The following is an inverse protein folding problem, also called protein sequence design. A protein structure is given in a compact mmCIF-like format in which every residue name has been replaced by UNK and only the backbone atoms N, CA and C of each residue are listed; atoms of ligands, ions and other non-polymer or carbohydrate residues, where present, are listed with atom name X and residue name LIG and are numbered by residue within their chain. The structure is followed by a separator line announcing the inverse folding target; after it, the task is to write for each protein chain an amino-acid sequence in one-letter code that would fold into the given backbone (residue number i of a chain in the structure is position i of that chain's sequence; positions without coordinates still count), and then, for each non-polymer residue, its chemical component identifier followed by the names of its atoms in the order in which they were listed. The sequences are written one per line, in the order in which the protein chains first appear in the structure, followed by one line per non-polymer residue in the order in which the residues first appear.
data_IF_312169243561
#
_entry.id   IF_312169243561
#
_cell.length_a   1.000
_cell.length_b   1.000
_cell.length_c   1.000
_cell.angle_alpha   90.00
_cell.angle_beta   90.00
_cell.angle_gamma   90.00
#
_symmetry.space_group_name_H-M   'P 1'
#
loop_
_entity.id
_entity.type
_entity.pdbx_description
1 polymer ?
#
# COMPACT_ATOMS: atom_id res chain seq x y z
N UNK A 1 -1.10 5.99 17.41
CA UNK A 1 -0.26 7.18 17.38
C UNK A 1 -0.83 8.16 16.43
N UNK A 2 0.17 9.10 16.77
CA UNK A 2 -0.85 10.98 16.24
C UNK A 2 0.02 11.07 15.29
N UNK A 3 -0.85 12.31 14.28
CA UNK A 3 0.19 12.72 13.18
C UNK A 3 1.62 13.18 13.55
N UNK A 4 1.83 14.01 14.45
CA UNK A 4 2.60 14.74 15.06
C UNK A 4 3.56 13.53 15.02
N UNK A 5 3.32 12.62 15.82
CA UNK A 5 4.05 11.34 16.23
C UNK A 5 4.86 11.00 14.71
N UNK A 6 3.46 10.50 14.06
CA UNK A 6 4.21 9.90 12.58
C UNK A 6 5.30 10.40 11.75
N UNK A 7 5.06 12.10 11.56
CA UNK A 7 5.88 12.73 10.40
C UNK A 7 6.89 12.61 11.31
N UNK A 8 7.71 12.63 12.74
CA UNK A 8 9.18 12.27 13.27
C UNK A 8 9.78 11.27 12.63
N UNK A 9 9.08 9.99 11.62
CA UNK A 9 10.03 9.41 10.61
C UNK A 9 9.61 9.80 9.75
N UNK A 10 10.95 9.07 8.43
CA UNK A 10 10.76 9.11 7.15
C UNK A 10 9.75 8.17 6.54
N UNK A 11 10.04 6.80 7.25
CA UNK A 11 9.01 5.91 6.37
C UNK A 11 8.02 5.31 7.59
N UNK A 12 7.40 4.80 7.34
CA UNK A 12 7.04 3.45 8.05
C UNK A 12 6.67 2.20 6.76
N UNK A 13 7.06 1.01 7.42
CA UNK A 13 6.55 0.12 6.90
C UNK A 13 5.66 -0.84 7.58
N UNK A 14 4.93 -1.72 6.60
CA UNK A 14 3.62 -2.64 7.11
C UNK A 14 4.48 -3.82 6.13
N UNK A 15 4.56 -4.90 7.79
CA UNK A 15 4.98 -5.95 6.79
C UNK A 15 4.21 -7.39 6.54
N UNK A 16 4.41 -8.18 5.59
CA UNK A 16 3.02 -9.39 5.12
C UNK A 16 2.97 -10.28 6.49
N UNK A 17 1.58 -11.14 5.67
CA UNK A 17 1.01 -11.11 7.06
C UNK A 17 0.00 -11.80 6.44
N UNK A 18 -1.26 -11.64 7.27
CA UNK A 18 -2.93 -11.67 7.04
C UNK A 18 -3.07 -10.45 6.33
N UNK A 19 -3.35 -10.01 5.37
CA UNK A 19 -3.89 -8.68 5.18
C UNK A 19 -5.46 -8.57 5.80
N UNK A 20 -6.01 -9.22 5.71
CA UNK A 20 -7.49 -8.42 6.41
C UNK A 20 -7.51 -8.66 8.04
N UNK A 21 -6.61 -9.19 8.53
CA UNK A 21 -6.38 -9.24 10.25
C UNK A 21 -5.72 -8.24 10.09
N UNK A 22 -4.52 -7.53 9.38
CA UNK A 22 -4.03 -6.30 9.50
C UNK A 22 -4.67 -5.03 9.25
N UNK A 23 -5.70 -5.06 8.05
CA UNK A 23 -6.55 -3.58 7.92
C UNK A 23 -7.22 -3.80 8.98
N UNK A 24 -8.27 -4.87 9.55
CA UNK A 24 -8.82 -5.12 10.45
C UNK A 24 -8.19 -4.31 12.12
N UNK A 25 -7.36 -4.38 12.04
CA UNK A 25 -6.58 -3.52 13.47
C UNK A 25 -6.72 -2.02 13.11
N UNK A 26 -6.19 -1.62 11.60
CA UNK A 26 -5.76 -0.44 11.77
C UNK A 26 -6.92 -0.03 11.48
N UNK A 27 -7.91 -0.53 11.46
CA UNK A 27 -9.80 0.04 11.61
C UNK A 27 -9.83 0.60 12.57
N UNK A 28 -10.05 -1.15 13.47
CA UNK A 28 -10.24 -0.82 14.86
C UNK A 28 -10.02 0.16 15.54
N UNK A 29 -8.50 0.38 15.60
CA UNK A 29 -7.49 1.00 16.29
C UNK A 29 -7.82 2.60 15.67
N UNK A 30 -8.67 2.95 14.76
CA UNK A 30 -8.68 3.73 14.23
C UNK A 30 -7.19 4.89 13.72
N UNK A 31 -6.38 3.95 13.40
CA UNK A 31 -4.92 3.92 13.01
C UNK A 31 -5.23 4.47 11.27
N UNK A 32 -5.87 4.33 10.74
CA UNK A 32 -6.19 4.97 9.50
C UNK A 32 -6.36 6.37 9.28
N UNK A 33 -6.68 6.86 9.82
CA UNK A 33 -7.05 8.10 9.49
C UNK A 33 -5.67 9.16 9.97
N UNK A 34 -4.80 8.84 11.13
CA UNK A 34 -3.43 9.23 11.25
C UNK A 34 -2.66 9.12 9.97
N UNK A 35 -2.47 8.17 9.77
CA UNK A 35 -1.79 7.33 8.99
C UNK A 35 -1.63 7.77 7.11
N UNK A 36 -2.57 7.77 6.81
CA UNK A 36 -3.16 8.34 5.72
C UNK A 36 -2.80 10.00 5.55
N UNK A 37 -3.24 10.78 7.37
CA UNK A 37 -2.52 12.41 6.71
C UNK A 37 -1.23 12.73 6.94
N UNK A 38 -0.62 11.47 7.79
CA UNK A 38 0.98 11.57 7.45
C UNK A 38 1.35 11.28 6.38
N UNK A 39 1.10 10.40 5.07
CA UNK A 39 1.49 10.32 4.06
C UNK A 39 1.41 10.95 2.98
N UNK A 40 -0.06 11.86 3.53
CA UNK A 40 -0.12 13.12 2.59
C UNK A 40 0.99 14.35 3.15
N UNK A 41 1.60 14.15 4.51
CA UNK A 41 2.13 14.95 4.65
C UNK A 41 3.52 14.72 4.60
N UNK A 42 4.22 13.75 3.85
CA UNK A 42 5.48 13.09 3.11
C UNK A 42 6.04 12.41 3.85
N UNK A 43 5.56 11.41 4.87
CA UNK A 43 5.69 10.24 5.44
C UNK A 43 5.89 9.36 4.37
N UNK A 44 6.75 8.17 4.04
CA UNK A 44 6.97 7.52 2.86
C UNK A 44 6.30 6.34 3.26
N UNK A 45 5.35 5.59 2.91
CA UNK A 45 4.50 4.06 3.41
C UNK A 45 5.60 3.28 2.17
N UNK A 46 5.75 1.81 3.21
CA UNK A 46 6.32 1.26 2.44
C UNK A 46 5.29 -0.40 2.95
N UNK A 47 4.68 -1.03 1.75
CA UNK A 47 3.72 -1.87 2.20
C UNK A 47 4.78 -3.12 1.61
N UNK A 48 4.75 -4.36 2.45
CA UNK A 48 5.31 -5.46 1.62
C UNK A 48 4.13 -6.43 1.77
N UNK A 49 3.91 -7.25 0.82
CA UNK A 49 2.75 -8.49 1.04
C UNK A 49 1.65 -8.13 1.07
N UNK A 50 1.18 -8.09 2.64
CA UNK A 50 -0.05 -8.09 2.91
C UNK A 50 0.18 -6.45 3.42
N UNK A 51 0.89 -5.80 3.54
CA UNK A 51 1.17 -4.72 3.76
C UNK A 51 0.87 -3.68 2.29
N UNK A 52 1.29 -3.93 1.09
CA UNK A 52 1.32 -4.01 0.26
C UNK A 52 -0.64 -3.92 -0.63
N UNK A 53 -1.20 -5.02 -0.47
CA UNK A 53 -2.71 -5.06 -0.65
C UNK A 53 -3.52 -4.27 0.29
N UNK A 54 -3.33 -3.60 1.49
CA UNK A 54 -4.11 -2.98 2.17
C UNK A 54 -4.09 -1.88 1.61
N UNK A 55 -2.63 -1.01 0.86
CA UNK A 55 -2.59 0.15 0.21
C UNK A 55 -3.15 0.51 -1.12
N UNK A 56 -3.90 -1.58 -1.37
CA UNK A 56 -4.71 -0.99 -2.68
C UNK A 56 -5.89 -1.58 -2.92
N UNK A 57 -6.01 -1.71 -4.25
CA UNK A 57 -7.65 -1.81 -4.21
C UNK A 57 -7.97 -3.00 -4.00
N UNK A 58 -7.47 -3.92 -3.19
CA UNK A 58 -7.75 -5.17 -2.44
C UNK A 58 -9.29 -5.55 -1.48
N UNK A 59 -9.16 -3.99 -1.24
CA UNK A 59 -10.19 -4.11 -0.21
C UNK A 59 -11.00 -2.31 0.09
N UNK A 60 -12.35 -2.76 0.21
CA UNK A 60 -13.03 -1.58 -0.22
C UNK A 60 -12.99 -0.56 1.01
N UNK A 61 -12.53 -0.94 2.13
CA UNK A 61 -11.84 0.12 3.31
C UNK A 61 -10.99 0.12 3.39
N UNK A 62 -9.67 -0.04 2.33
CA UNK A 62 -8.21 0.01 2.73
C UNK A 62 -7.97 1.27 2.89
N UNK A 63 -6.46 1.65 2.45
CA UNK A 63 -6.04 2.91 2.84
C UNK A 63 -6.37 3.64 0.73
N UNK A 64 -5.95 2.75 0.01
CA UNK A 64 -6.62 3.33 -1.37
C UNK A 64 -6.13 4.60 -2.26
N UNK A 65 -4.69 4.51 -1.96
CA UNK A 65 -3.78 5.06 -2.34
C UNK A 65 -3.54 4.23 -3.95
N UNK A 66 -4.00 2.68 -4.62
CA UNK A 66 -3.68 2.47 -5.51
C UNK A 66 -5.42 1.69 -5.91
N UNK A 67 -5.86 2.27 -7.05
CA UNK A 67 -7.16 1.87 -7.17
C UNK A 67 -7.14 0.19 -7.96
N UNK A 68 -5.84 -0.29 -8.75
CA UNK A 68 -5.60 -1.36 -8.68
C UNK A 68 -5.65 -2.81 -7.89
N UNK A 69 -6.28 -3.89 -8.19
CA UNK A 69 -6.05 -4.78 -6.53
C UNK A 69 -4.71 -5.55 -7.24
N UNK A 70 -3.72 -5.87 -6.42
CA UNK A 70 -2.56 -6.74 -6.51
C UNK A 70 -2.75 -7.39 -5.93
N UNK A 71 -2.25 -8.91 -6.74
CA UNK A 71 -1.49 -9.94 -6.37
C UNK A 71 -0.05 -10.11 -5.93
N UNK A 72 0.70 -10.37 -4.03
CA UNK A 72 1.92 -10.57 -4.50
C UNK A 72 2.50 -12.33 -4.68
N UNK A 73 3.67 -12.25 -4.72
CA UNK A 73 4.09 -13.31 -4.58
C UNK A 73 3.49 -14.23 -6.13
N UNK A 74 3.36 -13.47 -7.02
CA UNK A 74 2.24 -14.10 -7.82
C UNK A 74 3.05 -14.63 -9.37
N UNK A 75 2.80 -16.05 -9.16
CA UNK A 75 3.76 -16.98 -10.43
C UNK A 75 4.09 -16.37 -12.26
N UNK A 76 2.66 -15.05 -11.68
CA UNK A 76 2.96 -14.40 -13.24
C UNK A 76 3.51 -13.21 -12.81
N UNK A 77 4.30 -12.07 -13.79
CA UNK A 77 4.13 -11.04 -13.19
C UNK A 77 3.54 -10.16 -14.62
N UNK A 78 3.00 -9.15 -13.92
CA UNK A 78 2.90 -8.06 -15.07
C UNK A 78 3.74 -7.30 -15.20
N UNK A 79 3.90 -6.34 -16.66
CA UNK A 79 4.81 -5.91 -17.35
C UNK A 79 5.71 -4.89 -16.30
N UNK A 80 6.78 -4.47 -16.07
CA UNK A 80 6.80 -3.34 -15.91
C UNK A 80 6.72 -1.90 -16.66
N UNK A 81 6.78 -0.72 -15.92
CA UNK A 81 5.85 0.64 -16.34
C UNK A 81 5.21 0.59 -15.56
N UNK A 82 3.94 2.04 -16.73
CA UNK A 82 3.00 2.56 -16.23
C UNK A 82 1.68 1.95 -15.91
N UNK A 83 1.22 1.85 -15.03
CA UNK A 83 -0.50 0.98 -14.22
C UNK A 83 -1.41 1.72 -15.14
N UNK A 84 -1.85 0.58 -15.64
CA UNK A 84 -3.17 0.80 -16.27
C UNK A 84 -4.82 1.15 -15.42
N UNK A 85 -5.21 1.83 -15.50
CA UNK A 85 -6.48 2.23 -14.20
C UNK A 85 -7.30 0.71 -14.27
N UNK A 86 -7.33 0.11 -13.08
CA UNK A 86 -8.24 -0.81 -12.37
C UNK A 86 -8.08 -1.92 -13.41
N UNK A 87 -7.22 -2.62 -13.78
CA UNK A 87 -6.57 -4.34 -14.22
C UNK A 87 -5.83 -4.19 -12.74
N UNK A 88 -5.82 -5.72 -12.61
CA UNK A 88 -5.29 -6.45 -11.63
C UNK A 88 -3.76 -6.45 -12.16
N UNK A 89 -3.12 -6.45 -10.52
CA UNK A 89 -1.85 -6.15 -10.76
C UNK A 89 -0.93 -7.56 -10.15
N UNK A 90 -0.56 -8.47 -10.66
CA UNK A 90 0.42 -9.45 -10.82
C UNK A 90 1.79 -9.28 -10.00
N UNK A 91 2.38 -9.36 -9.02
CA UNK A 91 3.47 -8.89 -8.60
C UNK A 91 4.19 -10.24 -8.35
N UNK A 92 5.37 -10.56 -8.84
CA UNK A 92 6.60 -11.18 -8.97
C UNK A 92 7.22 -11.09 -7.62
N UNK A 93 8.23 -11.79 -6.91
CA UNK A 93 9.06 -11.69 -5.48
C UNK A 93 10.26 -10.87 -6.68
N UNK A 94 10.08 -9.12 -5.73
CA UNK A 94 11.15 -8.60 -6.28
C UNK A 94 10.91 -7.17 -7.19
N UNK A 95 9.52 -7.56 -7.60
CA UNK A 95 8.73 -6.49 -8.40
C UNK A 95 7.98 -5.32 -6.81
N UNK A 96 7.89 -4.28 -7.55
CA UNK A 96 7.25 -3.40 -6.54
C UNK A 96 6.46 -1.95 -7.35
N UNK A 97 5.34 -1.87 -6.67
CA UNK A 97 4.68 -0.66 -7.43
C UNK A 97 5.04 0.73 -7.15
N UNK A 98 5.84 1.85 -7.64
CA UNK A 98 6.31 2.96 -7.03
C UNK A 98 4.85 4.07 -7.41
N UNK A 99 4.65 4.32 -6.61
CA UNK A 99 4.15 5.41 -6.32
C UNK A 99 4.18 7.04 -6.10
N UNK A 100 4.38 7.81 -6.35
CA UNK A 100 4.95 9.44 -6.35
C UNK A 100 4.17 10.10 -7.10
N UNK A 101 3.16 11.23 -6.38
CA UNK A 101 1.94 11.93 -6.86
C UNK A 101 0.93 10.93 -7.60
N UNK A 102 1.06 11.89 -8.97
CA UNK A 102 0.12 10.93 -9.89
C UNK A 102 0.65 9.93 -10.90
N UNK A 103 1.78 9.52 -10.39
CA UNK A 103 2.98 8.52 -11.69
C UNK A 103 2.41 7.43 -10.42
N UNK A 104 2.31 6.33 -11.00
CA UNK A 104 2.19 4.86 -11.04
C UNK A 104 2.98 3.78 -11.81
N UNK A 105 3.48 3.03 -10.90
CA UNK A 105 4.54 2.32 -12.31
C UNK A 105 4.75 0.80 -11.65
N UNK A 106 5.10 0.27 -12.26
CA UNK A 106 5.78 -1.29 -11.60
C UNK A 106 7.22 -0.95 -12.13
N UNK A 107 8.00 -1.11 -11.14
CA UNK A 107 9.60 -1.15 -10.98
C UNK A 107 9.97 -2.66 -10.35
#
# INVERSE_FOLDING_TARGET
MSVQELTQYDMIAFCGGNAHTLLSEINRTGFSKPLKQAIENGLVYLGISAGSMIAAGNFSDGLGYLANPLIPHAEKESPFGDISKNDLIELADGQTVLIKGNRQEII
#
